data_IF_983678605360
#
_entry.id   IF_983678605360
#
_cell.length_a   1.000
_cell.length_b   1.000
_cell.length_c   1.000
_cell.angle_alpha   90.00
_cell.angle_beta   90.00
_cell.angle_gamma   90.00
#
_symmetry.space_group_name_H-M   'P 1'
#
loop_
_entity.id
_entity.type
_entity.pdbx_description
1 polymer ?
#
# COMPACT_ATOMS: atom_id res chain seq x y z
N UNK A 1 -29.35 24.36 -3.86
CA UNK A 1 -29.03 23.63 -2.10
C UNK A 1 -28.56 22.31 -2.97
N UNK A 2 -27.27 21.96 -1.96
CA UNK A 2 -26.94 20.96 -2.77
C UNK A 2 -25.23 21.09 -1.90
N UNK A 3 -24.94 20.77 -0.58
CA UNK A 3 -23.73 20.73 -0.56
C UNK A 3 -24.16 19.12 0.33
N UNK A 4 -23.48 18.14 -0.69
CA UNK A 4 -22.99 16.82 -0.78
C UNK A 4 -21.48 16.47 0.39
N UNK A 5 -21.37 16.42 1.14
CA UNK A 5 -20.03 16.36 1.64
C UNK A 5 -20.24 14.54 1.91
N UNK A 6 -18.98 14.53 2.38
CA UNK A 6 -18.73 13.29 1.28
C UNK A 6 -18.89 12.03 2.21
N UNK A 7 -19.43 10.94 1.41
CA UNK A 7 -19.97 9.49 2.02
C UNK A 7 -18.55 8.76 2.45
N UNK A 8 -18.77 8.83 3.71
CA UNK A 8 -17.71 8.35 4.73
C UNK A 8 -17.94 6.56 4.58
N UNK A 9 -18.05 5.81 3.26
CA UNK A 9 -18.78 4.72 3.62
C UNK A 9 -16.86 3.38 4.12
N UNK A 10 -17.12 3.32 5.63
CA UNK A 10 -16.81 3.21 6.03
C UNK A 10 -16.50 1.74 6.04
N UNK A 11 -15.83 1.27 5.18
CA UNK A 11 -14.98 0.20 4.68
C UNK A 11 -13.56 0.57 5.33
N UNK A 12 -13.29 -0.08 6.26
CA UNK A 12 -11.27 0.46 6.45
C UNK A 12 -10.67 -0.27 5.81
N UNK A 13 -10.72 0.96 4.52
CA UNK A 13 -9.67 0.60 3.73
C UNK A 13 -7.93 0.88 3.91
N UNK A 14 -7.20 -0.18 3.81
CA UNK A 14 -5.83 -0.06 3.98
C UNK A 14 -5.16 1.59 3.30
N UNK A 15 -5.15 2.19 4.23
CA UNK A 15 -4.17 3.62 3.49
C UNK A 15 -2.42 3.17 3.12
N UNK A 16 -2.55 3.74 1.86
CA UNK A 16 -1.17 3.51 1.16
C UNK A 16 0.45 3.83 1.70
N UNK A 17 1.07 3.18 2.36
CA UNK A 17 1.67 3.44 3.40
C UNK A 17 2.66 4.61 2.47
N UNK A 18 2.62 4.73 1.70
CA UNK A 18 4.04 5.77 0.75
C UNK A 18 2.87 7.05 0.84
N UNK A 19 1.67 7.57 0.55
CA UNK A 19 1.06 8.75 -0.30
C UNK A 19 -0.06 8.93 0.62
N UNK A 20 -0.43 8.12 1.76
CA UNK A 20 -1.60 7.53 2.72
C UNK A 20 -2.85 8.19 2.20
N UNK A 21 -2.88 7.64 0.52
CA UNK A 21 -4.02 7.70 -0.38
C UNK A 21 -5.02 6.56 0.29
N UNK A 22 -6.25 6.16 0.00
CA UNK A 22 -6.75 4.56 0.24
C UNK A 22 -6.09 3.55 -0.65
N UNK A 23 -6.28 2.39 -0.60
CA UNK A 23 -5.41 1.06 -1.01
C UNK A 23 -7.08 0.54 -1.69
N UNK A 24 -7.34 0.80 -2.97
CA UNK A 24 -8.70 0.61 -3.36
C UNK A 24 -8.45 -0.96 -4.00
N UNK A 25 -7.19 -1.39 -3.99
CA UNK A 25 -6.92 -2.84 -4.61
C UNK A 25 -5.32 -3.46 -4.01
N UNK A 26 -5.61 -4.41 -3.31
CA UNK A 26 -4.91 -5.05 -2.18
C UNK A 26 -3.65 -6.19 -3.04
N UNK A 27 -3.63 -6.05 -4.26
CA UNK A 27 -2.61 -6.57 -5.52
C UNK A 27 -1.08 -6.09 -5.17
N UNK A 28 -0.72 -4.99 -4.73
CA UNK A 28 -0.02 -4.40 -4.10
C UNK A 28 0.55 -4.01 -3.04
N UNK A 29 1.38 -5.79 -2.00
CA UNK A 29 1.49 -5.75 -0.65
C UNK A 29 3.02 -6.17 -0.70
N UNK A 30 4.27 -5.54 0.21
CA UNK A 30 5.59 -6.32 0.35
C UNK A 30 5.57 -6.52 2.06
N UNK A 31 6.14 -7.74 1.68
CA UNK A 31 6.78 -7.76 2.89
C UNK A 31 7.79 -7.26 3.07
N UNK A 32 8.24 -6.40 4.44
CA UNK A 32 9.90 -5.74 4.68
C UNK A 32 10.15 -6.29 6.27
N UNK A 33 11.08 -6.39 6.35
CA UNK A 33 11.39 -6.60 8.08
C UNK A 33 10.75 -5.47 8.76
N UNK A 34 10.16 -4.44 8.76
CA UNK A 34 8.86 -3.68 9.50
C UNK A 34 7.94 -3.93 9.18
N UNK A 35 7.58 -5.29 8.46
CA UNK A 35 5.88 -5.80 8.65
C UNK A 35 5.83 -5.72 7.30
N UNK A 36 4.55 -6.30 6.83
CA UNK A 36 3.80 -6.01 5.32
C UNK A 36 3.34 -4.69 5.16
N UNK A 37 3.57 -4.19 4.18
CA UNK A 37 3.29 -2.72 3.66
C UNK A 37 2.12 -3.24 2.41
N UNK A 38 1.78 -2.08 2.13
CA UNK A 38 0.19 -2.24 1.26
C UNK A 38 -0.18 -0.44 0.38
N UNK A 39 -0.30 -0.51 -0.38
CA UNK A 39 0.19 0.18 -1.81
C UNK A 39 -0.91 0.44 -2.37
N UNK A 40 -1.81 1.83 -2.80
CA UNK A 40 -2.48 2.28 -3.92
C UNK A 40 -2.82 1.82 -5.28
N UNK A 41 -1.31 1.83 -5.83
CA UNK A 41 -0.85 1.21 -6.85
C UNK A 41 0.49 1.15 -7.73
N UNK A 42 0.91 0.62 -8.42
CA UNK A 42 2.07 -0.02 -8.81
C UNK A 42 3.04 0.84 -8.89
N UNK A 43 2.86 2.58 -8.95
CA UNK A 43 3.52 3.29 -8.68
C UNK A 43 4.01 3.43 -7.91
N UNK A 44 3.37 3.51 -6.45
CA UNK A 44 4.22 3.72 -4.80
C UNK A 44 4.78 1.98 -4.30
N UNK A 45 3.85 1.01 -5.11
CA UNK A 45 4.82 -0.10 -4.98
C UNK A 45 6.64 0.07 -5.28
N UNK A 46 6.48 0.45 -6.72
CA UNK A 46 7.89 0.35 -7.32
C UNK A 46 9.02 1.90 -6.65
N UNK A 47 8.43 2.75 -6.75
CA UNK A 47 9.22 3.70 -5.55
C UNK A 47 9.74 2.95 -4.56
N UNK A 48 8.46 2.76 -3.68
CA UNK A 48 9.01 1.98 -2.05
C UNK A 48 10.48 0.86 -2.37
N UNK A 49 9.93 -0.02 -3.47
CA UNK A 49 11.47 -0.97 -3.60
C UNK A 49 12.45 -0.21 -3.96
N UNK A 50 12.40 0.98 -4.78
CA UNK A 50 13.49 1.67 -5.16
C UNK A 50 14.08 2.49 -3.96
N UNK A 51 13.37 3.09 -2.92
CA UNK A 51 13.66 3.79 -1.65
C UNK A 51 14.00 3.07 -0.83
N UNK A 52 14.05 1.76 -0.34
CA UNK A 52 13.73 0.82 0.41
C UNK A 52 14.28 -0.88 0.26
N UNK A 53 15.49 -1.02 -1.18
CA UNK A 53 15.37 -1.93 -1.69
C UNK A 53 16.18 -2.79 -0.16
N UNK A 54 16.69 -2.37 0.82
CA UNK A 54 17.49 -3.19 1.79
C UNK A 54 16.40 -3.76 2.88
N UNK A 55 15.14 -3.13 3.06
CA UNK A 55 14.06 -3.44 3.80
C UNK A 55 13.67 -4.93 3.75
N UNK A 56 13.27 -4.95 2.12
CA UNK A 56 12.64 -6.26 1.58
C UNK A 56 13.16 -7.22 1.94
N UNK A 57 11.85 -8.26 2.46
CA UNK A 57 12.17 -9.25 2.68
C UNK A 57 11.64 -10.44 1.42
N UNK A 58 12.53 -10.53 0.71
CA UNK A 58 12.42 -11.71 -0.59
C UNK A 58 12.13 -12.98 0.16
N UNK A 59 10.68 -13.45 0.31
CA UNK A 59 10.23 -14.80 0.75
C UNK A 59 11.69 -15.69 -0.08
N UNK A 60 12.42 -16.26 0.06
CA UNK A 60 13.21 -16.97 -0.40
C UNK A 60 12.80 -18.37 -0.86
N UNK A 61 12.34 -18.90 -1.86
CA UNK A 61 11.87 -20.37 -2.40
C UNK A 61 12.91 -20.80 -2.92
N UNK A 62 13.09 -21.72 -1.53
CA UNK A 62 14.67 -22.73 -1.71
C UNK A 62 14.00 -23.97 -2.26
N UNK A 63 14.52 -23.78 -3.13
CA UNK A 63 14.10 -25.13 -3.86
C UNK A 63 15.72 -26.09 -3.95
#
# INVERSE_FOLDING_TARGET
MASEAPTADTTQADTCDLCGLPVEVDDFELSTTSGIKHFCCEGCFGIFQMLHEDEIVRANSSG
#
